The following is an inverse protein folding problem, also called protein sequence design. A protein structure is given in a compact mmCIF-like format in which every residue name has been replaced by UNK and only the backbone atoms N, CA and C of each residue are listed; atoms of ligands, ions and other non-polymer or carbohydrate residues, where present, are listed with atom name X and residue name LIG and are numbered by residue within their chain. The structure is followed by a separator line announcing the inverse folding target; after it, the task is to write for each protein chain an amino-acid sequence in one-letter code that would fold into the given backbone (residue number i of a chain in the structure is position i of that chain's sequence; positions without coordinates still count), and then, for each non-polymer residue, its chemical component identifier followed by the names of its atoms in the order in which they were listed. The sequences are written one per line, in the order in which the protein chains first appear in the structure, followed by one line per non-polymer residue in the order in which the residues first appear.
data_IF_646698342078
#
_entry.id   IF_646698342078
#
_cell.length_a   1.000
_cell.length_b   1.000
_cell.length_c   1.000
_cell.angle_alpha   90.00
_cell.angle_beta   90.00
_cell.angle_gamma   90.00
#
_symmetry.space_group_name_H-M   'P 1'
#
loop_
_entity.id
_entity.type
_entity.pdbx_description
1 polymer ?
#
# COMPACT_ATOMS: atom_id res chain seq x y z
N UNK A 1 12.38 0.86 -32.60
CA UNK A 1 12.59 0.89 -31.08
C UNK A 1 11.10 0.77 -31.08
N UNK A 2 10.47 -0.42 -30.62
CA UNK A 2 9.19 -0.66 -30.54
C UNK A 2 8.78 -0.41 -28.90
N UNK A 3 8.01 0.40 -28.71
CA UNK A 3 7.71 0.32 -27.12
C UNK A 3 6.96 -0.54 -27.26
N UNK A 4 7.71 -1.25 -26.30
CA UNK A 4 6.84 -2.59 -25.10
C UNK A 4 5.98 -1.79 -24.19
N UNK A 5 4.95 -2.00 -24.71
CA UNK A 5 3.66 -1.30 -24.18
C UNK A 5 3.47 -2.80 -22.97
N UNK A 6 3.34 -2.50 -21.62
CA UNK A 6 3.23 -3.82 -20.88
C UNK A 6 1.57 -3.83 -21.19
N UNK A 7 1.49 -5.43 -21.64
CA UNK A 7 0.28 -5.74 -21.82
C UNK A 7 -0.33 -6.00 -20.04
N UNK A 8 -1.30 -4.46 -20.03
CA UNK A 8 -2.22 -4.96 -18.65
C UNK A 8 -2.92 -6.25 -18.79
N UNK A 9 -2.12 -7.23 -17.94
CA UNK A 9 -2.93 -8.74 -17.75
C UNK A 9 -4.39 -8.25 -17.32
N UNK A 10 -5.06 -9.13 -18.90
CA UNK A 10 -6.41 -9.65 -18.85
C UNK A 10 -7.17 -9.75 -17.36
N UNK A 11 -7.40 -8.52 -16.60
CA UNK A 11 -8.11 -8.48 -15.48
C UNK A 11 -9.57 -9.65 -15.82
N UNK A 12 -9.52 -10.15 -14.47
CA UNK A 12 -10.62 -11.33 -14.86
C UNK A 12 -11.65 -10.54 -14.41
N UNK A 13 -12.63 -11.12 -15.40
CA UNK A 13 -14.13 -10.07 -14.98
C UNK A 13 -14.79 -11.30 -14.01
N UNK A 14 -14.57 -11.01 -13.12
CA UNK A 14 -14.92 -11.54 -11.79
C UNK A 14 -15.47 -10.34 -10.93
N UNK A 15 -16.33 -10.15 -10.39
CA UNK A 15 -16.14 -9.21 -8.93
C UNK A 15 -14.96 -10.25 -8.05
N UNK A 16 -14.60 -8.92 -6.93
CA UNK A 16 -13.25 -9.46 -6.47
C UNK A 16 -14.11 -9.50 -5.17
N UNK A 17 -13.55 -10.96 -4.77
CA UNK A 17 -14.48 -11.48 -3.19
C UNK A 17 -13.12 -11.70 -2.30
N UNK A 18 -13.37 -11.11 -1.16
CA UNK A 18 -12.14 -11.35 0.30
C UNK A 18 -13.41 -12.81 1.05
N UNK A 19 -12.55 -13.92 1.39
CA UNK A 19 -12.68 -14.77 1.89
C UNK A 19 -14.18 -15.56 1.71
N UNK A 20 -14.39 -15.40 0.44
CA UNK A 20 -15.95 -15.12 0.21
C UNK A 20 -16.87 -14.29 0.21
N UNK A 21 -16.76 -13.28 0.38
CA UNK A 21 -17.52 -12.00 0.88
C UNK A 21 -17.47 -11.23 -0.32
N UNK A 22 -18.42 -10.45 -0.81
CA UNK A 22 -18.07 -9.27 -1.64
C UNK A 22 -17.81 -8.08 -0.78
N UNK A 23 -17.35 -7.33 -1.59
CA UNK A 23 -17.07 -5.75 -1.43
C UNK A 23 -18.56 -4.71 -0.90
N UNK A 24 -19.68 -5.33 -0.97
CA UNK A 24 -20.42 -4.19 -0.62
C UNK A 24 -20.96 -5.23 0.86
N UNK A 25 -20.65 -6.59 0.45
CA UNK A 25 -20.76 -6.92 1.65
C UNK A 25 -19.81 -6.91 3.32
N UNK A 26 -18.31 -6.44 2.58
CA UNK A 26 -17.57 -6.23 3.56
C UNK A 26 -17.73 -4.49 4.12
N UNK A 27 -18.39 -3.69 3.37
CA UNK A 27 -18.48 -2.60 3.95
C UNK A 27 -19.67 -2.45 4.73
N UNK A 28 -20.83 -3.46 4.79
CA UNK A 28 -22.05 -3.17 5.84
C UNK A 28 -21.42 -4.39 6.78
N UNK A 29 -20.30 -4.86 7.32
CA UNK A 29 -19.94 -5.32 8.31
C UNK A 29 -19.25 -4.39 9.41
N UNK A 30 -19.18 -5.02 10.60
CA UNK A 30 -18.63 -4.42 12.00
C UNK A 30 -16.94 -4.50 11.60
N UNK A 31 -16.55 -3.60 12.30
CA UNK A 31 -14.99 -3.70 12.24
C UNK A 31 -14.43 -5.22 12.94
N UNK A 32 -15.41 -5.37 14.24
CA UNK A 32 -14.85 -6.86 15.00
C UNK A 32 -15.08 -8.14 14.23
N UNK A 33 -16.23 -7.97 13.19
CA UNK A 33 -16.55 -9.16 12.31
C UNK A 33 -15.71 -9.56 10.97
N UNK A 34 -14.95 -8.46 10.63
CA UNK A 34 -14.36 -8.06 9.53
C UNK A 34 -12.58 -8.62 10.42
N UNK A 35 -12.49 -8.57 11.18
CA UNK A 35 -11.08 -8.69 12.43
C UNK A 35 -10.95 -10.19 12.06
N UNK A 36 -12.39 -10.89 12.35
CA UNK A 36 -12.10 -12.62 11.94
C UNK A 36 -11.94 -12.91 11.19
N UNK A 37 -12.68 -12.22 10.28
CA UNK A 37 -12.35 -12.40 8.22
C UNK A 37 -10.50 -12.20 8.01
N UNK A 38 -9.77 -11.56 9.08
CA UNK A 38 -8.07 -11.01 9.13
C UNK A 38 -7.51 -11.94 9.11
N UNK A 39 -5.95 -12.01 8.80
CA UNK A 39 -4.73 -12.95 9.20
C UNK A 39 -4.61 -12.26 10.51
N UNK A 40 -3.75 -13.10 11.39
CA UNK A 40 -3.57 -13.22 13.27
C UNK A 40 -3.02 -11.46 13.25
N UNK A 41 -1.97 -11.11 12.43
CA UNK A 41 -0.98 -9.40 12.83
C UNK A 41 -2.25 -8.35 12.81
N UNK A 42 -3.32 -8.99 11.64
CA UNK A 42 -4.62 -7.61 11.65
C UNK A 42 -5.27 -7.59 12.27
N UNK A 43 -5.64 -9.00 12.84
CA UNK A 43 -6.75 -8.88 13.73
C UNK A 43 -5.80 -8.64 14.85
N UNK A 44 -4.82 -8.60 15.35
CA UNK A 44 -4.46 -8.23 16.57
C UNK A 44 -4.09 -6.70 16.87
N UNK A 45 -3.97 -6.21 15.80
CA UNK A 45 -3.64 -4.98 14.80
C UNK A 45 -5.43 -3.89 16.09
N UNK A 46 -6.51 -4.59 15.33
CA UNK A 46 -7.94 -3.88 14.96
C UNK A 46 -8.32 -4.14 16.83
N UNK A 47 -8.17 -5.64 17.44
CA UNK A 47 -8.16 -6.08 18.82
C UNK A 47 -7.84 -5.41 19.87
N UNK A 48 -6.28 -4.51 19.80
CA UNK A 48 -5.23 -3.95 20.24
C UNK A 48 -6.22 -2.41 20.16
N UNK A 49 -6.72 -1.98 18.91
CA UNK A 49 -7.33 -0.30 18.77
C UNK A 49 -6.39 0.22 17.93
N UNK A 50 -6.80 1.49 17.54
CA UNK A 50 -5.70 2.32 16.53
C UNK A 50 -5.52 3.13 17.47
N UNK A 51 -4.43 3.72 17.32
CA UNK A 51 -3.69 5.17 17.69
C UNK A 51 -4.72 6.22 17.12
N UNK A 52 -4.24 7.50 18.05
CA UNK A 52 -4.87 8.66 17.43
C UNK A 52 -4.72 9.42 16.47
N UNK A 53 -3.53 8.71 15.55
CA UNK A 53 -3.41 9.60 14.25
C UNK A 53 -3.59 8.65 13.65
N UNK A 54 -3.86 7.44 13.95
CA UNK A 54 -4.50 6.18 12.88
C UNK A 54 -6.26 7.11 12.76
N UNK A 55 -6.76 7.12 13.70
CA UNK A 55 -8.04 7.45 13.58
C UNK A 55 -8.39 8.88 13.02
N UNK A 56 -7.39 9.79 13.04
CA UNK A 56 -7.82 11.25 12.44
C UNK A 56 -7.80 10.62 10.09
N UNK A 57 -6.87 9.55 10.36
CA UNK A 57 -6.70 9.17 9.15
C UNK A 57 -8.04 8.61 8.53
N UNK A 58 -8.38 7.80 9.29
CA UNK A 58 -9.78 7.06 8.91
C UNK A 58 -11.10 8.23 9.24
N UNK A 59 -11.19 9.59 9.60
CA UNK A 59 -12.22 10.63 9.96
C UNK A 59 -11.24 11.16 8.30
N UNK A 60 -10.83 11.35 8.08
CA UNK A 60 -10.20 11.91 6.55
C UNK A 60 -10.65 11.40 5.16
N UNK A 61 -10.67 9.50 5.72
CA UNK A 61 -11.05 8.74 4.84
C UNK A 61 -12.54 8.84 4.22
N UNK A 62 -13.68 9.14 5.27
CA UNK A 62 -14.99 9.81 5.58
C UNK A 62 -15.65 10.74 4.88
N UNK A 63 -14.56 11.74 4.80
CA UNK A 63 -14.69 13.29 4.49
C UNK A 63 -14.51 13.24 2.68
N UNK A 64 -13.74 11.87 2.35
CA UNK A 64 -13.45 11.73 1.27
C UNK A 64 -12.15 12.98 0.70
N UNK A 65 -11.64 13.40 1.47
CA UNK A 65 -10.51 14.18 1.26
C UNK A 65 -9.31 13.82 1.01
N UNK A 66 -8.73 14.11 0.20
CA UNK A 66 -7.12 13.67 -0.57
C UNK A 66 -6.12 13.32 1.19
N UNK A 67 -6.03 12.39 1.47
CA UNK A 67 -5.35 11.64 2.51
C UNK A 67 -3.69 11.89 2.60
N UNK A 68 -3.39 12.44 3.10
CA UNK A 68 -1.68 12.28 3.14
C UNK A 68 -1.55 11.69 4.44
N UNK A 69 -0.40 10.46 4.76
CA UNK A 69 -0.55 9.68 5.81
C UNK A 69 1.46 9.54 5.95
N UNK A 70 1.71 9.24 7.45
CA UNK A 70 2.57 8.92 7.54
C UNK A 70 2.39 7.66 8.68
N UNK A 71 1.32 7.03 8.88
CA UNK A 71 1.12 6.00 9.33
C UNK A 71 1.17 4.85 8.42
N UNK A 72 2.28 4.32 7.88
CA UNK A 72 2.64 2.94 6.99
C UNK A 72 2.04 1.88 8.24
N UNK A 73 1.61 1.51 9.40
CA UNK A 73 1.08 0.24 9.80
C UNK A 73 -0.18 0.50 9.60
N UNK A 74 -0.67 1.43 8.97
CA UNK A 74 -2.71 1.06 9.31
C UNK A 74 -2.84 0.04 8.14
N UNK A 75 -3.93 -0.75 8.53
CA UNK A 75 -4.75 -1.85 7.45
C UNK A 75 -5.35 -1.00 6.70
N UNK A 76 -5.34 -1.49 5.45
CA UNK A 76 -6.62 -1.25 4.18
C UNK A 76 -8.07 -1.72 4.51
N UNK A 77 -9.05 -0.80 5.17
CA UNK A 77 -10.21 -1.65 5.43
C UNK A 77 -11.27 -0.88 4.04
N UNK A 78 -12.62 -2.11 4.04
CA UNK A 78 -13.03 -2.07 3.10
C UNK A 78 -13.56 -0.99 2.68
N UNK A 79 -14.08 0.07 4.14
CA UNK A 79 -14.29 1.68 3.39
C UNK A 79 -13.40 2.92 2.42
N UNK A 80 -12.06 1.76 2.69
CA UNK A 80 -11.28 3.01 2.32
C UNK A 80 -10.91 2.78 0.55
N UNK A 81 -11.90 1.68 0.16
CA UNK A 81 -11.34 1.31 -1.43
C UNK A 81 -12.16 2.26 -2.44
N UNK A 82 -10.86 2.75 -3.57
CA UNK A 82 -11.31 3.54 -4.33
C UNK A 82 -11.26 5.12 -4.29
N UNK A 83 -10.79 5.21 -3.18
CA UNK A 83 -9.76 6.72 -2.74
C UNK A 83 -8.93 6.43 -2.99
N UNK A 84 -7.79 7.80 -3.22
CA UNK A 84 -6.19 7.50 -3.44
C UNK A 84 -5.73 8.04 -2.58
N UNK A 85 -4.71 7.24 -1.72
CA UNK A 85 -3.94 7.87 -0.77
C UNK A 85 -2.26 7.88 -0.97
N UNK A 86 -1.93 8.95 -0.36
CA UNK A 86 -0.65 9.05 -0.46
C UNK A 86 -0.03 9.34 0.58
N UNK A 87 1.05 8.11 0.42
CA UNK A 87 1.28 7.51 1.50
C UNK A 87 3.34 7.82 1.78
N UNK A 88 3.98 8.26 2.77
CA UNK A 88 5.18 8.98 3.05
C UNK A 88 6.17 7.50 3.24
N UNK A 89 7.05 7.68 2.43
CA UNK A 89 8.35 6.77 1.91
C UNK A 89 9.31 6.91 2.62
N UNK A 90 9.29 8.35 3.59
CA UNK A 90 10.90 8.68 4.21
C UNK A 90 11.44 9.91 3.69
N UNK A 91 11.13 9.92 2.36
CA UNK A 91 11.51 10.93 1.46
C UNK A 91 10.83 11.92 0.68
N UNK A 92 9.27 11.47 0.33
CA UNK A 92 8.45 11.87 -0.18
C UNK A 92 7.19 11.33 -0.18
N UNK A 93 6.24 11.56 -0.78
CA UNK A 93 4.65 10.86 -0.70
C UNK A 93 4.45 9.79 -2.07
N UNK A 94 4.08 8.97 -2.06
CA UNK A 94 4.30 7.90 -3.18
C UNK A 94 2.53 7.78 -2.94
N UNK A 95 1.52 8.17 -4.20
CA UNK A 95 0.25 8.45 -4.57
C UNK A 95 -0.11 6.99 -4.81
N UNK A 96 -1.31 6.00 -3.96
CA UNK A 96 -1.34 4.60 -4.30
C UNK A 96 -2.99 4.47 -4.43
N UNK A 97 -4.09 4.13 -5.32
CA UNK A 97 -4.97 4.12 -5.47
C UNK A 97 -5.33 2.47 -4.94
N UNK A 98 -6.50 2.78 -4.59
CA UNK A 98 -6.60 1.28 -3.26
C UNK A 98 -7.55 0.84 -3.99
N UNK A 99 -7.14 -0.18 -4.50
CA UNK A 99 -8.15 -1.40 -5.39
C UNK A 99 -8.80 -2.84 -3.97
N UNK A 100 -9.78 -3.27 -4.32
CA UNK A 100 -9.79 -4.13 -3.87
C UNK A 100 -9.22 -5.67 -3.43
N UNK A 101 -8.33 -5.67 -4.51
CA UNK A 101 -7.57 -6.32 -4.01
C UNK A 101 -6.50 -6.51 -3.00
N UNK A 102 -5.88 -5.09 -2.85
CA UNK A 102 -5.35 -4.60 -1.30
C UNK A 102 -5.70 -4.96 0.00
N UNK A 103 -7.36 -4.87 0.15
CA UNK A 103 -7.89 -5.53 1.62
C UNK A 103 -7.17 -6.38 1.83
N UNK A 104 -6.93 -5.81 3.81
CA UNK A 104 -6.11 -6.75 4.80
C UNK A 104 -4.41 -6.67 4.38
N UNK A 105 -3.90 -5.76 3.94
CA UNK A 105 -2.60 -5.25 3.30
C UNK A 105 -3.05 -3.92 4.35
N UNK A 106 -1.32 -3.87 4.43
CA UNK A 106 -1.04 -2.80 5.37
C UNK A 106 -0.14 -1.25 4.46
N UNK A 107 -0.52 -0.41 4.58
CA UNK A 107 -0.19 0.80 3.79
C UNK A 107 1.24 0.86 3.49
N UNK A 108 2.05 0.36 4.37
CA UNK A 108 3.77 0.22 4.18
C UNK A 108 4.34 -1.15 3.19
N UNK A 109 3.18 -1.63 2.74
CA UNK A 109 3.32 -2.58 1.47
C UNK A 109 3.58 -2.14 0.56
N UNK A 110 2.97 -0.93 0.03
CA UNK A 110 2.64 -0.74 -1.64
C UNK A 110 3.41 0.93 -1.85
N UNK A 111 4.54 1.38 -0.20
CA UNK A 111 5.30 2.22 -0.29
C UNK A 111 6.43 2.14 0.27
N UNK A 112 7.38 1.53 -0.65
CA UNK A 112 8.64 0.72 -0.45
C UNK A 112 9.70 2.00 0.07
N UNK A 113 10.29 1.82 1.11
CA UNK A 113 11.12 3.02 1.96
C UNK A 113 12.50 2.88 1.14
N UNK A 114 13.01 2.04 0.29
CA UNK A 114 14.26 2.12 -0.21
C UNK A 114 14.10 1.61 -2.02
N UNK A 115 14.79 2.32 -2.82
CA UNK A 115 14.76 2.27 -4.11
C UNK A 115 15.62 0.64 -4.27
N UNK A 116 15.05 0.03 -5.65
CA UNK A 116 15.76 -1.08 -5.80
C UNK A 116 17.07 -1.11 -6.28
N UNK A 117 18.20 -2.33 -5.93
CA UNK A 117 19.56 -1.88 -6.53
C UNK A 117 19.62 -2.66 -7.51
N UNK A 118 20.05 -2.66 -8.67
CA UNK A 118 20.23 -3.56 -9.32
C UNK A 118 21.58 -3.65 -9.90
N UNK A 119 22.13 -4.61 -9.81
CA UNK A 119 23.40 -5.23 -9.86
C UNK A 119 24.03 -5.06 -11.31
N UNK A 120 24.75 -3.82 -11.22
CA UNK A 120 25.10 -3.58 -12.78
C UNK A 120 26.33 -4.24 -12.87
N UNK A 121 27.14 -4.32 -14.15
CA UNK A 121 28.72 -4.99 -14.31
C UNK A 121 29.73 -4.07 -12.99
N UNK A 122 30.50 -4.73 -12.43
CA UNK A 122 31.64 -4.12 -11.89
C UNK A 122 32.39 -3.18 -12.89
N UNK A 123 32.52 -1.68 -12.55
CA UNK A 123 32.91 -0.51 -13.43
C UNK A 123 33.15 0.22 -12.70
N UNK A 124 34.32 1.41 -12.96
CA UNK A 124 34.75 2.51 -12.48
C UNK A 124 33.12 3.38 -11.99
N UNK A 125 32.58 3.47 -10.96
CA UNK A 125 31.23 4.21 -10.66
C UNK A 125 30.03 3.48 -10.31
N UNK A 126 30.57 2.17 -10.01
CA UNK A 126 29.24 1.15 -9.29
C UNK A 126 29.08 1.05 -8.21
N UNK A 127 30.57 0.96 -7.59
CA UNK A 127 30.94 1.08 -6.13
C UNK A 127 30.55 2.79 -5.97
N UNK A 128 30.35 2.90 -4.19
CA UNK A 128 29.95 3.67 -3.73
C UNK A 128 31.81 4.87 -3.34
N UNK A 129 32.90 3.63 -3.43
CA UNK A 129 34.10 3.96 -2.98
C UNK A 129 34.69 4.14 -4.36
N UNK A 130 34.53 4.08 -5.76
CA UNK A 130 34.95 4.19 -7.37
C UNK A 130 34.36 5.59 -7.43
N UNK A 131 33.63 6.34 -6.86
CA UNK A 131 32.82 7.34 -7.14
C UNK A 131 33.72 8.59 -7.33
N UNK A 132 34.56 8.47 -5.85
CA UNK A 132 35.91 9.33 -5.98
C UNK A 132 36.98 8.90 -6.32
N UNK A 133 37.40 8.16 -7.44
CA UNK A 133 38.18 7.90 -8.36
C UNK A 133 38.37 8.99 -9.78
N UNK A 134 39.36 9.61 -9.72
CA UNK A 134 39.43 10.21 -10.53
C UNK A 134 40.04 9.28 -12.05
N UNK A 135 39.22 9.97 -13.09
CA UNK A 135 39.50 9.04 -14.40
C UNK A 135 40.24 10.42 -15.20
N UNK A 136 41.35 9.32 -15.77
CA UNK A 136 42.68 9.89 -16.35
C UNK A 136 42.43 9.73 -17.62
#
# INVERSE_FOLDING_TARGET
MAKKSSSRLPKRKGEYTYRGKTVSELQELSLEEFAELLPSRERRSIKRGFTDGQKKVLHEFKEGKKVRTHHRDLIILPEMIGQTIEIHNGKGFVSVDLQPEMIGHRFGEFAPTRSRVSHGSAGVGATRSSKFVPLK
#
